data_IF_636363317646
#
_entry.id   IF_636363317646
#
_cell.length_a   1.000
_cell.length_b   1.000
_cell.length_c   1.000
_cell.angle_alpha   90.00
_cell.angle_beta   90.00
_cell.angle_gamma   90.00
#
_symmetry.space_group_name_H-M   'P 1'
#
loop_
_entity.id
_entity.type
_entity.pdbx_description
1 polymer ?
#
# COMPACT_ATOMS: atom_id res chain seq x y z
N UNK A 1 37.91 -28.08 -5.09
CA UNK A 1 37.34 -28.60 -3.80
C UNK A 1 36.35 -27.45 -3.44
N UNK A 2 36.06 -26.35 -4.25
CA UNK A 2 34.10 -25.09 -3.90
C UNK A 2 33.02 -25.95 -4.76
N UNK A 3 33.45 -26.71 -5.72
CA UNK A 3 32.26 -27.19 -6.13
C UNK A 3 31.81 -28.60 -6.06
N UNK A 4 32.92 -29.30 -5.38
CA UNK A 4 32.23 -30.23 -4.12
C UNK A 4 32.00 -30.36 -3.09
N UNK A 5 32.02 -28.91 -2.59
CA UNK A 5 31.16 -28.17 -0.71
C UNK A 5 29.84 -28.05 -1.20
N UNK A 6 29.76 -27.20 -2.38
CA UNK A 6 28.16 -26.91 -2.64
C UNK A 6 27.40 -28.03 -2.97
N UNK A 7 27.71 -29.27 -3.46
CA UNK A 7 27.23 -30.38 -4.37
C UNK A 7 27.09 -31.25 -2.57
N UNK A 8 27.83 -31.04 -1.91
CA UNK A 8 27.63 -31.79 -0.14
C UNK A 8 26.26 -31.23 0.15
N UNK A 9 26.75 -30.19 0.35
CA UNK A 9 25.47 -28.64 1.64
C UNK A 9 23.86 -29.11 0.62
N UNK A 10 24.37 -29.19 -0.76
CA UNK A 10 22.66 -29.54 -1.74
C UNK A 10 22.29 -31.14 -1.13
N UNK A 11 22.83 -32.27 -1.21
CA UNK A 11 22.14 -33.40 -0.87
C UNK A 11 22.21 -33.07 0.65
N UNK A 12 22.86 -32.61 1.66
CA UNK A 12 22.40 -32.78 2.97
C UNK A 12 20.91 -31.59 3.09
N UNK A 13 20.74 -30.78 2.82
CA UNK A 13 19.56 -29.91 2.56
C UNK A 13 18.56 -30.65 2.02
N UNK A 14 18.20 -31.14 0.70
CA UNK A 14 17.20 -32.23 0.25
C UNK A 14 17.44 -33.43 1.46
N UNK A 15 18.18 -34.45 1.97
CA UNK A 15 18.04 -35.34 3.30
C UNK A 15 17.10 -34.70 4.41
N UNK A 16 17.48 -33.74 4.72
CA UNK A 16 16.73 -33.31 6.33
C UNK A 16 15.68 -32.74 6.28
N UNK A 17 15.14 -32.32 5.35
CA UNK A 17 13.74 -31.95 5.12
C UNK A 17 12.77 -32.01 3.97
N UNK A 18 13.35 -33.29 3.20
CA UNK A 18 12.00 -34.23 2.55
C UNK A 18 11.45 -33.41 1.60
N UNK A 19 12.02 -31.94 0.67
CA UNK A 19 11.90 -31.75 -0.20
C UNK A 19 12.77 -31.59 -1.67
N UNK A 20 11.63 -31.78 -2.90
CA UNK A 20 11.77 -32.43 -4.03
C UNK A 20 12.20 -30.90 -4.59
N UNK A 21 13.78 -30.88 -5.29
CA UNK A 21 13.58 -29.70 -6.29
C UNK A 21 13.29 -29.50 -7.72
N UNK A 22 11.74 -29.74 -7.38
CA UNK A 22 11.31 -29.80 -9.14
C UNK A 22 10.10 -28.67 -8.71
N UNK A 23 10.06 -28.02 -7.74
CA UNK A 23 9.18 -27.01 -7.93
C UNK A 23 9.48 -25.65 -7.93
N UNK A 24 10.53 -25.29 -7.98
CA UNK A 24 11.05 -23.95 -8.40
C UNK A 24 11.30 -23.72 -10.17
N UNK A 25 10.39 -23.77 -10.84
CA UNK A 25 10.10 -23.41 -12.21
C UNK A 25 8.80 -22.76 -12.16
N UNK A 26 8.12 -21.64 -11.36
CA UNK A 26 6.94 -20.96 -12.13
C UNK A 26 7.50 -19.60 -11.61
N UNK A 27 8.34 -19.46 -11.82
CA UNK A 27 8.72 -17.76 -12.36
C UNK A 27 8.85 -17.59 -14.33
N UNK A 28 7.35 -17.59 -14.44
CA UNK A 28 7.85 -17.76 -15.62
C UNK A 28 6.01 -17.27 -16.38
N UNK A 29 5.45 -16.80 -15.20
CA UNK A 29 3.70 -15.96 -15.18
C UNK A 29 4.55 -14.23 -15.56
N UNK A 30 5.16 -13.97 -15.24
CA UNK A 30 5.35 -12.66 -15.83
C UNK A 30 5.73 -12.13 -17.02
N UNK A 31 5.63 -13.05 -18.35
CA UNK A 31 5.03 -13.45 -20.06
C UNK A 31 4.17 -12.95 -20.17
N UNK A 32 3.17 -12.69 -19.55
CA UNK A 32 1.68 -11.74 -19.70
C UNK A 32 1.41 -10.35 -19.61
N UNK A 33 2.83 -10.01 -18.75
CA UNK A 33 2.73 -8.45 -18.35
C UNK A 33 3.65 -7.95 -20.16
N UNK A 34 4.69 -8.67 -20.69
CA UNK A 34 5.10 -7.86 -21.57
C UNK A 34 4.76 -8.03 -23.01
N UNK A 35 3.62 -8.89 -23.22
CA UNK A 35 2.59 -8.81 -24.42
C UNK A 35 1.31 -7.74 -24.48
N UNK A 36 1.69 -6.58 -23.50
CA UNK A 36 0.22 -5.87 -23.51
C UNK A 36 1.42 -4.78 -24.04
N UNK A 37 2.37 -4.37 -23.73
CA UNK A 37 3.18 -3.22 -24.28
C UNK A 37 3.66 -3.56 -25.66
N UNK A 38 3.30 -4.88 -26.29
CA UNK A 38 3.40 -5.01 -27.70
C UNK A 38 2.04 -5.08 -28.51
N UNK A 39 0.57 -4.71 -27.89
CA UNK A 39 -0.04 -4.45 -28.68
C UNK A 39 -0.38 -2.89 -28.71
N UNK A 40 0.45 -1.81 -28.15
CA UNK A 40 0.38 -0.82 -28.34
C UNK A 40 0.44 -0.03 -29.63
N UNK A 41 1.55 -1.19 -30.57
CA UNK A 41 1.54 -0.71 -32.04
C UNK A 41 0.72 -1.17 -33.00
N UNK A 42 -0.20 -2.25 -32.56
CA UNK A 42 -1.04 -2.97 -33.08
C UNK A 42 -2.48 -2.51 -33.21
N UNK A 43 -2.80 -1.54 -32.65
CA UNK A 43 -4.43 -0.86 -32.71
C UNK A 43 -3.80 0.39 -33.31
N UNK A 44 -2.68 0.61 -33.92
CA UNK A 44 -2.51 1.54 -35.02
C UNK A 44 -2.98 1.37 -36.23
N UNK A 45 -3.18 0.15 -36.96
CA UNK A 45 -4.04 -0.08 -37.93
C UNK A 45 -5.37 -0.21 -38.37
N UNK A 46 -5.98 -0.20 -37.52
CA UNK A 46 -7.86 -0.54 -37.36
C UNK A 46 -8.39 0.79 -37.63
N UNK A 47 -8.00 1.48 -37.32
CA UNK A 47 -8.82 3.16 -37.21
C UNK A 47 -8.88 3.91 -38.52
N UNK A 48 -9.28 3.30 -39.45
CA UNK A 48 -9.16 3.95 -40.64
C UNK A 48 -10.84 4.19 -41.42
N UNK A 49 -11.55 4.13 -40.09
CA UNK A 49 -13.41 4.46 -40.80
C UNK A 49 -13.64 5.56 -39.76
N UNK A 50 -13.41 5.88 -38.80
CA UNK A 50 -14.00 7.71 -38.08
C UNK A 50 -13.37 8.40 -38.40
N UNK A 51 -14.04 9.50 -38.94
CA UNK A 51 -13.34 10.87 -39.33
C UNK A 51 -13.80 12.22 -38.33
N UNK A 52 -13.95 11.56 -36.95
CA UNK A 52 -14.53 12.72 -36.31
C UNK A 52 -13.99 12.60 -34.56
N UNK A 53 -12.84 11.85 -34.45
CA UNK A 53 -11.95 11.49 -33.11
C UNK A 53 -10.28 12.35 -33.15
N UNK A 54 -10.15 12.85 -34.05
CA UNK A 54 -8.68 13.86 -34.64
C UNK A 54 -8.56 13.96 -33.25
N UNK A 55 -8.88 14.58 -32.02
CA UNK A 55 -8.53 15.39 -30.75
C UNK A 55 -7.88 14.14 -30.11
N UNK A 56 -8.29 12.91 -30.28
CA UNK A 56 -7.43 11.78 -29.21
C UNK A 56 -6.11 11.53 -29.67
N UNK A 57 -6.31 11.57 -30.88
CA UNK A 57 -4.44 11.47 -31.32
C UNK A 57 -3.49 12.57 -31.26
N UNK A 58 -4.42 13.84 -30.87
CA UNK A 58 -3.37 14.97 -30.19
C UNK A 58 -2.88 15.28 -28.78
N UNK A 59 -2.25 13.92 -28.55
CA UNK A 59 -1.90 14.10 -27.44
C UNK A 59 -0.18 13.59 -26.98
N UNK A 60 0.40 14.61 -27.47
CA UNK A 60 1.69 14.42 -27.44
C UNK A 60 2.52 14.84 -26.38
N UNK A 61 3.31 14.09 -25.80
CA UNK A 61 3.85 13.62 -24.21
C UNK A 61 4.87 14.92 -23.83
N UNK A 62 4.43 14.71 -22.73
CA UNK A 62 5.89 14.92 -21.25
C UNK A 62 5.43 16.57 -20.78
N UNK A 63 5.33 17.55 -21.72
CA UNK A 63 5.21 18.98 -20.85
C UNK A 63 3.79 19.49 -20.54
N UNK A 64 4.03 19.90 -19.05
CA UNK A 64 2.57 20.78 -18.83
C UNK A 64 2.30 21.85 -19.75
N UNK A 65 3.27 22.50 -20.09
CA UNK A 65 2.86 23.23 -21.09
C UNK A 65 1.81 23.23 -22.04
N UNK A 66 1.72 21.72 -22.70
CA UNK A 66 1.04 21.43 -24.12
C UNK A 66 -0.47 20.79 -23.52
N UNK A 67 -0.48 20.66 -21.92
CA UNK A 67 -1.44 20.03 -21.17
C UNK A 67 -2.69 21.44 -20.89
N UNK A 68 -1.90 22.50 -20.86
CA UNK A 68 -2.64 23.76 -20.35
C UNK A 68 -3.26 24.03 -21.54
N UNK A 69 -2.82 24.03 -22.75
CA UNK A 69 -3.89 24.37 -23.90
C UNK A 69 -4.51 23.49 -24.85
N UNK A 70 -5.07 22.51 -24.13
CA UNK A 70 -5.43 21.00 -24.54
C UNK A 70 -7.18 21.34 -25.19
N UNK A 71 -7.25 21.13 -25.87
CA UNK A 71 -8.86 20.94 -26.51
C UNK A 71 -9.43 20.29 -26.11
N UNK A 72 -9.44 18.90 -25.38
CA UNK A 72 -9.92 18.13 -24.15
C UNK A 72 -10.65 18.68 -23.11
N UNK A 73 -10.25 19.97 -22.43
CA UNK A 73 -10.77 20.49 -21.04
C UNK A 73 -12.19 20.87 -21.29
N UNK A 74 -12.20 20.78 -22.35
CA UNK A 74 -14.02 21.26 -22.87
C UNK A 74 -14.69 19.82 -22.50
N UNK A 75 -14.02 19.17 -23.20
CA UNK A 75 -14.79 17.39 -23.38
C UNK A 75 -14.98 16.90 -21.97
N UNK A 76 -13.77 17.18 -21.12
CA UNK A 76 -13.47 16.48 -19.83
C UNK A 76 -14.26 17.32 -19.08
N UNK A 77 -14.83 18.29 -19.18
CA UNK A 77 -15.69 19.32 -18.21
C UNK A 77 -17.04 18.86 -18.35
N UNK A 78 -17.41 18.47 -20.03
CA UNK A 78 -18.57 17.92 -19.97
C UNK A 78 -18.57 16.52 -19.50
N UNK A 79 -17.97 15.70 -19.46
CA UNK A 79 -17.92 14.16 -18.62
C UNK A 79 -17.62 14.45 -16.99
N UNK A 80 -17.03 15.74 -16.30
CA UNK A 80 -17.29 16.25 -14.91
C UNK A 80 -18.52 16.18 -14.67
N UNK A 81 -18.93 17.20 -15.26
CA UNK A 81 -20.62 17.76 -14.97
C UNK A 81 -21.35 16.55 -14.76
N UNK A 82 -21.22 15.96 -16.04
CA UNK A 82 -22.10 14.71 -15.67
C UNK A 82 -21.86 13.85 -14.93
N UNK A 83 -20.71 13.46 -14.49
CA UNK A 83 -20.40 12.46 -13.43
C UNK A 83 -20.64 13.26 -12.09
N UNK A 84 -20.47 14.45 -11.78
CA UNK A 84 -20.70 15.43 -10.89
C UNK A 84 -22.23 15.42 -10.34
N UNK A 85 -23.12 15.38 -11.35
CA UNK A 85 -24.17 15.82 -11.22
C UNK A 85 -25.19 14.59 -10.63
N UNK A 86 -24.40 13.26 -10.68
CA UNK A 86 -24.61 12.27 -10.06
C UNK A 86 -24.11 12.11 -8.41
N UNK A 87 -23.17 12.39 -8.54
CA UNK A 87 -22.04 12.87 -7.28
C UNK A 87 -22.90 13.24 -6.16
N UNK A 88 -23.17 14.90 -6.71
CA UNK A 88 -23.70 16.02 -5.64
C UNK A 88 -25.57 15.92 -5.77
N UNK A 89 -26.53 15.66 -6.67
CA UNK A 89 -27.60 15.66 -6.97
C UNK A 89 -28.53 14.54 -6.64
N UNK A 90 -27.94 13.02 -6.84
CA UNK A 90 -28.72 12.00 -7.17
C UNK A 90 -28.50 11.31 -5.74
N UNK A 91 -29.55 10.24 -5.29
CA UNK A 91 -29.01 9.20 -4.44
C UNK A 91 -28.57 7.86 -5.13
N UNK A 92 -28.67 6.71 -4.29
CA UNK A 92 -28.93 5.43 -4.61
C UNK A 92 -29.60 4.67 -5.19
N UNK A 93 -30.08 4.58 -5.69
CA UNK A 93 -31.05 4.37 -7.30
C UNK A 93 -31.69 2.69 -6.91
N UNK A 94 -30.97 2.01 -6.23
CA UNK A 94 -31.02 0.68 -5.76
C UNK A 94 -32.04 0.45 -5.10
N UNK A 95 -32.25 1.21 -4.10
CA UNK A 95 -33.38 1.98 -3.16
C UNK A 95 -34.18 2.60 -2.43
N UNK A 96 -34.46 2.70 -3.94
CA UNK A 96 -35.91 3.86 -4.33
C UNK A 96 -37.07 3.19 -4.77
N UNK A 97 -37.18 2.07 -4.49
CA UNK A 97 -38.71 1.21 -5.04
C UNK A 97 -39.23 0.61 -3.72
N UNK A 98 -38.66 1.39 -2.22
CA UNK A 98 -39.69 0.99 -1.33
C UNK A 98 -39.85 2.34 -0.67
N UNK A 99 -41.31 2.97 -1.11
CA UNK A 99 -41.80 4.22 -0.84
C UNK A 99 -42.20 4.55 0.57
N UNK A 100 -41.28 4.55 1.51
CA UNK A 100 -41.92 4.80 2.81
C UNK A 100 -40.60 5.05 3.44
N UNK A 101 -39.08 4.89 3.30
CA UNK A 101 -38.19 5.61 4.24
C UNK A 101 -37.01 6.28 3.80
N UNK A 102 -37.62 7.31 3.60
CA UNK A 102 -37.04 8.17 2.88
C UNK A 102 -36.54 8.91 4.12
N UNK A 103 -35.83 8.35 4.78
CA UNK A 103 -35.36 8.85 6.50
C UNK A 103 -34.32 9.86 6.36
N UNK A 104 -32.76 9.39 5.55
CA UNK A 104 -32.64 10.22 5.00
C UNK A 104 -31.13 10.03 3.67
N UNK A 105 -31.79 10.71 2.23
CA UNK A 105 -30.99 10.78 1.30
C UNK A 105 -29.26 10.16 1.74
N UNK A 106 -29.02 9.27 0.43
CA UNK A 106 -27.71 8.76 1.67
C UNK A 106 -26.64 9.68 -0.32
N UNK A 107 -26.25 10.70 0.07
CA UNK A 107 -25.45 11.29 -0.94
C UNK A 107 -24.50 10.60 -1.00
N UNK A 108 -23.49 10.94 -2.33
CA UNK A 108 -22.30 10.38 -2.47
C UNK A 108 -21.14 10.83 -2.07
N UNK A 109 -20.90 10.59 -0.73
CA UNK A 109 -20.35 10.84 0.31
C UNK A 109 -18.81 9.95 0.16
N UNK A 110 -19.05 8.73 -0.46
CA UNK A 110 -18.38 7.50 -0.28
C UNK A 110 -19.22 6.90 -1.82
N UNK A 111 -18.25 5.85 -2.57
CA UNK A 111 -19.14 4.91 -3.70
C UNK A 111 -20.16 4.03 -2.93
N UNK A 112 -21.30 3.94 -3.60
CA UNK A 112 -22.33 2.83 -2.91
C UNK A 112 -21.63 1.60 -1.98
N UNK A 113 -22.36 2.15 -1.14
CA UNK A 113 -22.13 0.80 0.19
C UNK A 113 -23.52 -0.41 0.33
N UNK A 114 -23.55 -1.58 0.21
CA UNK A 114 -22.56 -2.00 -0.35
C UNK A 114 -21.78 -1.88 -2.03
N UNK A 115 -20.95 -2.12 -2.61
CA UNK A 115 -20.00 -1.86 -4.06
C UNK A 115 -21.35 -2.63 -5.09
N UNK A 116 -21.59 -1.82 -6.02
CA UNK A 116 -21.87 -2.75 -7.28
C UNK A 116 -21.87 -4.20 -7.44
N UNK A 117 -22.61 -5.06 -7.69
CA UNK A 117 -22.59 -6.62 -7.55
C UNK A 117 -22.12 -6.95 -9.21
N UNK A 118 -22.63 -6.00 -10.20
CA UNK A 118 -22.18 -5.91 -11.91
C UNK A 118 -22.04 -4.47 -12.09
N UNK A 119 -20.82 -4.01 -12.58
CA UNK A 119 -20.59 -2.97 -13.16
C UNK A 119 -20.88 -2.59 -14.19
N UNK A 120 -20.82 -1.78 -15.18
CA UNK A 120 -21.44 -1.61 -16.60
C UNK A 120 -20.50 -1.94 -17.60
N UNK A 121 -21.38 -2.97 -18.10
CA UNK A 121 -20.11 -3.82 -19.34
C UNK A 121 -19.32 -3.14 -20.10
N UNK A 122 -20.24 -1.57 -21.08
CA UNK A 122 -19.71 -1.01 -22.05
C UNK A 122 -18.35 -0.19 -21.61
N UNK A 123 -18.82 0.48 -20.22
CA UNK A 123 -17.60 1.26 -19.25
C UNK A 123 -16.56 0.32 -19.19
N UNK A 124 -16.62 -1.04 -18.62
CA UNK A 124 -15.57 -1.82 -18.68
C UNK A 124 -14.92 -1.78 -19.42
N UNK A 125 -15.46 -2.57 -20.49
CA UNK A 125 -14.85 -2.78 -22.06
C UNK A 125 -14.39 -1.78 -22.47
N UNK A 126 -14.11 -0.18 -22.30
CA UNK A 126 -13.69 0.99 -22.85
C UNK A 126 -12.55 0.94 -21.50
N UNK A 127 -12.57 1.12 -20.43
CA UNK A 127 -11.64 1.63 -19.07
C UNK A 127 -10.90 0.26 -19.03
N UNK A 128 -10.97 -0.76 -19.53
CA UNK A 128 -9.67 -1.84 -19.19
C UNK A 128 -8.99 -1.92 -20.10
N UNK A 129 -9.28 -1.06 -21.84
CA UNK A 129 -8.43 -0.65 -22.75
C UNK A 129 -7.40 0.09 -22.25
N UNK A 130 -7.54 1.43 -21.49
CA UNK A 130 -6.91 2.11 -20.76
C UNK A 130 -7.82 4.15 -20.66
N UNK A 131 -6.93 4.93 -20.28
CA UNK A 131 -7.98 5.82 -19.82
C UNK A 131 -8.40 7.11 -21.00
N UNK A 132 -7.87 6.61 -22.13
CA UNK A 132 -8.41 7.33 -23.27
C UNK A 132 -9.80 6.48 -24.04
N UNK A 133 -9.87 5.50 -24.25
CA UNK A 133 -11.11 4.85 -24.57
C UNK A 133 -11.94 5.08 -23.52
N UNK A 134 -11.22 4.88 -22.02
CA UNK A 134 -12.62 5.21 -21.30
C UNK A 134 -13.31 6.60 -21.37
N UNK A 135 -12.18 7.82 -21.35
CA UNK A 135 -12.83 9.22 -21.75
C UNK A 135 -13.30 9.44 -22.76
N UNK A 136 -13.04 8.78 -24.04
CA UNK A 136 -14.20 8.69 -25.43
C UNK A 136 -15.22 8.44 -24.68
N UNK A 137 -15.25 6.62 -24.15
CA UNK A 137 -17.08 6.17 -24.30
C UNK A 137 -17.94 7.44 -23.03
N UNK A 138 -17.46 7.68 -22.32
CA UNK A 138 -17.45 8.43 -21.43
C UNK A 138 -18.52 10.08 -21.74
N UNK A 139 -17.41 10.38 -22.98
CA UNK A 139 -17.76 11.71 -23.42
C UNK A 139 -18.75 11.91 -24.44
N UNK A 140 -18.81 10.47 -25.21
CA UNK A 140 -20.19 10.66 -26.27
C UNK A 140 -21.17 9.95 -25.51
N UNK A 141 -21.14 9.12 -24.20
CA UNK A 141 -22.32 9.15 -23.76
C UNK A 141 -22.86 10.24 -22.90
N UNK A 142 -22.06 11.11 -22.38
CA UNK A 142 -22.40 12.22 -21.66
C UNK A 142 -23.37 13.02 -22.59
N UNK A 143 -22.41 13.25 -24.10
CA UNK A 143 -23.11 14.37 -25.25
C UNK A 143 -24.74 13.82 -25.16
N UNK A 144 -24.56 12.46 -25.74
CA UNK A 144 -25.72 12.08 -25.81
C UNK A 144 -27.36 12.22 -24.84
N UNK A 145 -26.69 12.07 -23.62
CA UNK A 145 -27.31 12.02 -22.78
C UNK A 145 -28.42 13.34 -22.09
N UNK A 146 -29.76 12.94 -21.97
CA UNK A 146 -30.52 14.40 -21.56
C UNK A 146 -29.99 15.50 -20.58
N UNK A 147 -29.11 14.53 -19.17
CA UNK A 147 -28.62 15.46 -18.22
C UNK A 147 -28.29 16.89 -18.50
N UNK A 148 -27.62 17.06 -19.73
CA UNK A 148 -26.79 18.08 -19.84
C UNK A 148 -27.73 18.76 -21.11
N UNK A 149 -28.75 18.64 -21.66
CA UNK A 149 -29.55 19.38 -22.33
C UNK A 149 -30.00 21.27 -22.42
N UNK A 150 -29.84 21.33 -21.27
CA UNK A 150 -29.67 23.00 -21.15
C UNK A 150 -28.29 23.58 -21.42
N UNK A 151 -27.24 22.75 -21.26
CA UNK A 151 -25.80 23.40 -20.94
C UNK A 151 -25.34 22.89 -22.76
N UNK A 152 -25.54 21.92 -23.58
CA UNK A 152 -25.68 22.02 -25.27
C UNK A 152 -25.85 23.68 -25.92
N UNK A 153 -26.72 23.85 -25.47
CA UNK A 153 -27.22 25.59 -26.21
C UNK A 153 -25.91 26.20 -26.18
N UNK A 154 -25.12 26.34 -25.19
CA UNK A 154 -24.09 26.97 -24.67
C UNK A 154 -22.26 26.40 -25.53
N UNK A 155 -22.37 24.97 -25.88
CA UNK A 155 -21.21 24.89 -26.54
C UNK A 155 -21.21 24.37 -28.50
N UNK A 156 -22.11 24.61 -28.78
CA UNK A 156 -22.47 25.38 -30.15
C UNK A 156 -22.93 23.82 -31.18
N UNK A 157 -23.86 24.18 -31.74
CA UNK A 157 -24.62 23.98 -32.89
C UNK A 157 -24.77 22.14 -33.03
N UNK A 158 -25.81 21.48 -32.74
CA UNK A 158 -27.04 20.65 -33.03
C UNK A 158 -27.77 20.28 -31.94
N UNK A 159 -28.77 20.78 -31.04
CA UNK A 159 -29.40 20.44 -30.18
C UNK A 159 -30.51 19.14 -31.20
N UNK A 160 -29.96 18.03 -31.02
CA UNK A 160 -30.94 16.71 -31.36
C UNK A 160 -31.67 16.92 -29.98
N UNK A 161 -32.96 17.28 -30.64
CA UNK A 161 -34.02 17.25 -29.55
C UNK A 161 -34.39 15.69 -29.07
N UNK A 162 -33.20 14.93 -27.97
CA UNK A 162 -33.50 13.68 -28.15
C UNK A 162 -34.66 14.04 -26.54
N UNK A 163 -36.15 13.86 -26.83
CA UNK A 163 -36.59 13.31 -25.66
C UNK A 163 -36.14 12.10 -24.65
N UNK A 164 -36.19 12.58 -23.93
CA UNK A 164 -35.52 11.14 -22.33
C UNK A 164 -35.28 10.51 -22.63
N UNK A 165 -33.95 10.25 -22.28
CA UNK A 165 -32.91 9.50 -21.89
C UNK A 165 -32.61 8.08 -22.32
N UNK A 166 -31.82 8.22 -23.24
CA UNK A 166 -30.71 7.51 -24.14
C UNK A 166 -30.01 7.57 -24.12
N UNK A 167 -28.80 6.64 -24.12
CA UNK A 167 -28.91 5.22 -24.61
C UNK A 167 -29.04 4.35 -23.44
N UNK A 168 -29.97 4.56 -22.03
CA UNK A 168 -30.34 4.10 -21.01
C UNK A 168 -31.38 3.37 -20.94
N UNK A 169 -31.83 2.31 -20.64
CA UNK A 169 -33.00 1.69 -20.62
C UNK A 169 -34.10 2.43 -18.95
N UNK A 170 -33.48 2.73 -17.70
CA UNK A 170 -34.23 3.56 -16.50
C UNK A 170 -33.05 3.90 -15.71
N UNK A 171 -33.43 4.53 -15.03
CA UNK A 171 -32.71 5.23 -13.93
C UNK A 171 -31.77 4.13 -13.29
N UNK A 172 -31.77 3.42 -12.96
CA UNK A 172 -30.86 2.46 -12.28
C UNK A 172 -29.70 1.85 -13.49
N UNK A 173 -30.35 2.04 -14.43
CA UNK A 173 -28.94 1.76 -15.28
C UNK A 173 -27.98 2.86 -15.85
N UNK A 174 -28.45 3.99 -15.98
CA UNK A 174 -27.31 5.14 -15.95
C UNK A 174 -26.90 5.53 -14.24
N UNK A 175 -27.28 5.03 -13.55
CA UNK A 175 -26.76 5.04 -12.03
C UNK A 175 -25.61 4.34 -12.08
N UNK A 176 -25.90 2.83 -12.39
CA UNK A 176 -24.81 1.87 -12.56
C UNK A 176 -23.61 2.17 -13.64
N UNK A 177 -24.20 2.73 -14.42
CA UNK A 177 -23.06 3.96 -15.73
C UNK A 177 -22.38 4.78 -15.12
N UNK A 178 -23.27 6.03 -14.50
CA UNK A 178 -21.93 6.52 -13.89
C UNK A 178 -21.41 6.05 -12.49
N UNK A 179 -21.40 5.28 -11.58
CA UNK A 179 -21.27 4.79 -10.92
C UNK A 179 -19.84 4.11 -11.41
N UNK A 180 -20.06 3.45 -11.99
CA UNK A 180 -18.83 2.47 -12.70
C UNK A 180 -18.00 3.22 -13.43
N UNK A 181 -18.60 4.78 -14.50
CA UNK A 181 -17.56 5.61 -14.59
C UNK A 181 -16.48 6.42 -13.50
N UNK A 182 -17.60 6.76 -12.83
CA UNK A 182 -16.62 7.00 -11.45
C UNK A 182 -15.59 6.68 -10.71
N UNK A 183 -15.75 5.03 -10.36
CA UNK A 183 -14.50 3.98 -10.20
C UNK A 183 -13.36 4.24 -10.99
N UNK A 184 -13.57 4.36 -12.85
CA UNK A 184 -12.35 4.32 -13.41
C UNK A 184 -11.99 5.52 -13.08
N UNK A 185 -12.52 6.74 -13.70
CA UNK A 185 -12.28 8.37 -13.21
C UNK A 185 -11.12 8.74 -12.46
N UNK A 186 -12.03 8.45 -11.41
CA UNK A 186 -10.95 8.34 -9.79
C UNK A 186 -9.53 7.91 -9.61
N UNK A 187 -9.63 6.62 -10.24
CA UNK A 187 -8.78 5.65 -10.02
C UNK A 187 -7.64 5.93 -11.22
N UNK A 188 -7.99 6.57 -12.35
CA UNK A 188 -7.37 7.63 -13.27
C UNK A 188 -6.72 8.73 -12.58
N UNK A 189 -7.48 9.43 -11.65
CA UNK A 189 -7.06 10.39 -11.02
C UNK A 189 -6.45 10.21 -9.89
N UNK A 190 -6.27 9.21 -9.80
CA UNK A 190 -5.16 8.80 -8.26
C UNK A 190 -3.72 8.26 -9.01
N UNK A 191 -3.92 7.97 -10.49
CA UNK A 191 -3.10 7.53 -11.12
C UNK A 191 -2.16 8.68 -11.89
N UNK A 192 -2.68 9.87 -11.34
CA UNK A 192 -1.99 10.94 -12.20
C UNK A 192 -2.04 11.46 -13.41
N UNK A 193 -3.54 10.72 -14.16
CA UNK A 193 -2.88 10.70 -15.60
C UNK A 193 -3.25 11.96 -16.19
N UNK A 194 -2.18 12.45 -16.82
CA UNK A 194 -1.83 13.44 -17.54
C UNK A 194 -2.99 14.39 -18.14
N UNK A 195 -3.81 13.66 -18.66
CA UNK A 195 -4.93 13.74 -19.40
C UNK A 195 -6.03 14.79 -18.43
N UNK A 196 -5.94 14.11 -17.35
CA UNK A 196 -6.96 14.55 -16.27
C UNK A 196 -6.72 15.80 -15.36
N UNK A 197 -5.22 16.74 -16.40
CA UNK A 197 -5.11 17.57 -15.47
C UNK A 197 -5.62 18.67 -15.60
N UNK A 198 -6.27 19.50 -15.24
CA UNK A 198 -7.08 20.67 -15.95
C UNK A 198 -6.71 21.96 -14.51
N UNK A 199 -5.51 22.60 -15.75
CA UNK A 199 -5.00 24.35 -15.10
C UNK A 199 -6.05 24.77 -14.96
N UNK A 200 -5.71 26.31 -14.24
CA UNK A 200 -6.76 27.34 -14.84
C UNK A 200 -8.46 27.72 -14.26
N UNK A 201 -9.03 25.95 -13.84
CA UNK A 201 -10.49 26.16 -13.57
C UNK A 201 -11.02 26.54 -12.44
N UNK A 202 -11.02 27.98 -12.62
CA UNK A 202 -11.35 28.53 -11.67
C UNK A 202 -13.08 28.01 -11.38
N UNK A 203 -13.61 27.62 -10.30
CA UNK A 203 -14.88 27.01 -9.94
C UNK A 203 -15.48 25.85 -11.08
N UNK A 204 -15.08 24.86 -10.14
CA UNK A 204 -15.34 23.25 -10.87
C UNK A 204 -16.85 23.04 -11.25
N UNK A 205 -17.58 24.26 -10.41
CA UNK A 205 -19.42 23.51 -10.51
C UNK A 205 -19.84 24.50 -11.60
N UNK A 206 -19.69 25.68 -12.79
CA UNK A 206 -19.91 26.59 -12.79
C UNK A 206 -21.40 26.38 -13.55
N UNK A 207 -21.06 24.98 -14.10
CA UNK A 207 -22.88 24.51 -15.18
C UNK A 207 -23.37 23.34 -14.00
N UNK A 208 -22.99 23.29 -12.99
CA UNK A 208 -23.05 22.13 -13.12
C UNK A 208 -25.17 22.18 -12.30
N UNK A 209 -25.02 23.32 -11.68
CA UNK A 209 -26.58 23.78 -11.61
C UNK A 209 -27.43 23.83 -12.61
N UNK A 210 -26.98 23.89 -13.91
CA UNK A 210 -27.56 23.71 -14.85
C UNK A 210 -27.92 22.26 -15.93
N UNK A 211 -28.00 21.47 -15.12
CA UNK A 211 -28.12 19.94 -15.32
C UNK A 211 -29.87 19.45 -14.98
N UNK A 212 -29.95 18.12 -15.40
CA UNK A 212 -31.71 17.66 -14.92
C UNK A 212 -31.50 17.57 -13.80
N UNK A 213 -30.68 16.89 -13.36
CA UNK A 213 -30.61 16.56 -11.86
C UNK A 213 -30.24 17.43 -10.55
N UNK A 214 -29.75 18.60 -11.11
CA UNK A 214 -29.91 19.81 -10.49
C UNK A 214 -31.20 20.59 -9.68
N UNK A 215 -32.19 19.93 -10.79
CA UNK A 215 -33.70 20.86 -10.19
C UNK A 215 -33.37 22.45 -9.70
N UNK A 216 -32.76 22.89 -10.07
CA UNK A 216 -32.70 23.80 -9.71
C UNK A 216 -31.78 24.30 -8.28
N UNK A 217 -31.13 23.47 -8.12
CA UNK A 217 -30.24 23.39 -6.67
C UNK A 217 -28.81 23.93 -7.20
N UNK A 218 -28.15 24.81 -6.44
CA UNK A 218 -26.60 25.30 -6.49
C UNK A 218 -25.51 24.29 -5.42
N UNK A 219 -24.32 23.97 -6.01
CA UNK A 219 -23.66 23.42 -5.36
C UNK A 219 -22.59 24.47 -4.77
N UNK A 220 -21.80 24.75 -3.96
CA UNK A 220 -21.14 25.58 -2.83
C UNK A 220 -19.68 24.49 -2.81
N UNK A 221 -18.46 24.48 -3.02
CA UNK A 221 -17.70 23.73 -2.37
C UNK A 221 -16.08 24.74 -2.31
N UNK A 222 -15.66 24.74 -1.48
CA UNK A 222 -14.65 26.29 -0.90
C UNK A 222 -13.70 25.31 -1.79
N UNK A 223 -13.27 24.21 -2.05
CA UNK A 223 -12.15 23.83 -2.58
C UNK A 223 -12.45 24.28 -4.29
N UNK A 224 -13.72 24.70 -5.19
CA UNK A 224 -13.10 25.24 -5.99
C UNK A 224 -12.93 26.47 -6.42
N UNK A 225 -12.67 27.01 -5.36
CA UNK A 225 -12.12 28.32 -5.00
C UNK A 225 -10.66 28.58 -5.03
N UNK A 226 -9.86 27.55 -4.63
CA UNK A 226 -8.70 27.75 -4.20
C UNK A 226 -7.43 28.23 -5.02
N UNK A 227 -6.70 29.03 -4.59
CA UNK A 227 -5.77 30.22 -5.84
C UNK A 227 -4.88 29.46 -6.51
N UNK A 228 -4.19 29.05 -7.11
CA UNK A 228 -2.79 28.36 -7.82
C UNK A 228 -1.74 27.95 -7.57
N UNK A 229 -1.17 28.56 -5.93
CA UNK A 229 -0.20 28.64 -5.70
C UNK A 229 0.13 27.27 -4.79
N UNK A 230 -0.46 26.18 -4.61
CA UNK A 230 -0.17 25.32 -3.80
C UNK A 230 -0.08 24.09 -4.72
N UNK A 231 0.74 23.25 -4.88
CA UNK A 231 1.01 21.78 -5.63
C UNK A 231 -0.35 21.06 -5.06
N UNK A 232 -1.40 21.62 -5.32
CA UNK A 232 -2.54 21.17 -5.03
C UNK A 232 -3.58 21.49 -5.87
N UNK A 233 -2.85 21.98 -7.23
CA UNK A 233 -2.70 20.83 -7.97
C UNK A 233 -3.94 20.84 -9.03
N UNK A 234 -3.61 20.92 -10.47
CA UNK A 234 -4.29 20.61 -12.08
C UNK A 234 -5.19 19.63 -11.47
N UNK A 235 -5.27 18.74 -10.72
CA UNK A 235 -6.46 17.43 -10.93
C UNK A 235 -7.39 18.01 -9.53
N UNK A 236 -7.63 18.86 -8.74
CA UNK A 236 -8.75 19.38 -7.90
C UNK A 236 -9.77 19.09 -8.78
N UNK A 237 -10.37 19.44 -10.23
CA UNK A 237 -11.39 19.57 -10.28
C UNK A 237 -11.81 17.89 -10.56
N UNK A 238 -10.65 17.04 -11.09
CA UNK A 238 -11.07 15.93 -11.12
C UNK A 238 -11.47 15.22 -9.98
N UNK A 239 -10.91 15.13 -8.87
CA UNK A 239 -11.10 14.46 -7.64
C UNK A 239 -12.38 15.11 -7.21
N UNK A 240 -12.75 16.31 -7.68
CA UNK A 240 -14.26 17.10 -7.21
C UNK A 240 -15.34 16.40 -8.10
N UNK A 241 -15.02 16.10 -8.94
CA UNK A 241 -16.17 15.21 -10.18
C UNK A 241 -16.16 13.95 -10.39
N UNK A 242 -14.89 12.89 -9.49
CA UNK A 242 -14.76 11.81 -9.89
C UNK A 242 -14.80 11.40 -8.60
N UNK A 243 -14.09 11.33 -7.73
CA UNK A 243 -14.15 11.06 -6.58
C UNK A 243 -14.73 10.83 -5.08
N UNK A 244 -14.89 10.10 -4.45
CA UNK A 244 -15.78 10.27 -2.99
C UNK A 244 -14.63 11.16 -2.12
N UNK A 245 -15.13 11.68 -1.44
CA UNK A 245 -14.46 12.44 -0.45
C UNK A 245 -14.80 11.34 0.78
N UNK A 246 -13.28 11.38 1.36
CA UNK A 246 -14.03 10.43 3.02
C UNK A 246 -13.51 11.39 3.74
N UNK A 247 -12.67 12.40 3.63
CA UNK A 247 -12.49 13.54 5.04
C UNK A 247 -13.59 14.38 4.85
N UNK A 248 -14.34 14.69 3.89
CA UNK A 248 -14.84 16.02 4.49
C UNK A 248 -16.78 14.68 3.69
N UNK A 249 -18.16 14.92 4.40
CA UNK A 249 -19.21 14.79 4.49
C UNK A 249 -19.78 16.31 4.25
N UNK A 250 -20.78 16.01 2.84
CA UNK A 250 -21.32 16.37 2.51
C UNK A 250 -22.74 16.82 3.48
N UNK A 251 -23.27 18.21 3.76
CA UNK A 251 -24.01 18.55 4.36
C UNK A 251 -25.29 18.17 2.76
N UNK A 252 -26.68 17.39 4.06
CA UNK A 252 -27.22 16.62 3.04
C UNK A 252 -27.77 17.99 1.68
N UNK A 253 -27.02 18.18 1.14
CA UNK A 253 -27.71 19.29 -0.29
C UNK A 253 -26.20 19.41 -0.85
N UNK A 254 -25.55 18.56 -0.61
CA UNK A 254 -24.06 18.83 -1.62
C UNK A 254 -22.76 19.58 -1.13
N UNK A 255 -23.31 20.70 -0.26
CA UNK A 255 -22.36 21.73 0.19
C UNK A 255 -21.53 21.64 0.69
N UNK A 256 -20.57 22.06 0.56
CA UNK A 256 -19.25 22.32 1.84
C UNK A 256 -18.14 23.90 1.69
N UNK A 257 -19.14 24.82 2.20
CA UNK A 257 -18.75 26.61 2.12
C UNK A 257 -17.84 26.77 2.64
N UNK A 258 -17.21 26.23 4.10
CA UNK A 258 -15.97 26.16 4.10
C UNK A 258 -15.03 24.90 4.71
N UNK A 259 -14.18 25.45 4.93
CA UNK A 259 -13.39 24.68 5.75
C UNK A 259 -13.60 24.56 7.00
N UNK A 260 -13.90 25.17 8.41
CA UNK A 260 -14.97 24.72 9.34
C UNK A 260 -15.95 24.00 9.53
N UNK A 261 -17.03 24.09 8.37
CA UNK A 261 -18.15 23.27 8.15
C UNK A 261 -17.81 21.74 7.43
N UNK A 262 -16.82 21.93 7.02
CA UNK A 262 -15.90 20.56 6.47
C UNK A 262 -15.47 20.28 8.03
N UNK A 263 -14.87 20.31 8.35
CA UNK A 263 -14.22 19.69 9.94
C UNK A 263 -15.00 19.42 11.28
N UNK A 264 -16.33 19.67 10.89
CA UNK A 264 -17.22 20.14 12.36
C UNK A 264 -18.22 18.56 11.50
N UNK A 265 -18.37 18.15 10.22
CA UNK A 265 -18.80 17.13 9.84
C UNK A 265 -18.95 16.07 10.38
N UNK A 266 -20.46 15.78 11.50
CA UNK A 266 -20.19 14.46 11.68
C UNK A 266 -19.53 12.79 11.39
N UNK A 267 -19.50 13.21 9.90
CA UNK A 267 -19.03 11.90 8.96
C UNK A 267 -17.50 11.86 8.86
N UNK A 268 -17.17 13.48 9.17
CA UNK A 268 -15.58 13.43 9.15
C UNK A 268 -14.52 12.25 10.19
N UNK A 269 -13.51 11.43 9.61
CA UNK A 269 -13.17 10.69 10.21
C UNK A 269 -11.88 10.84 11.42
N UNK A 270 -11.59 11.95 11.26
CA UNK A 270 -10.77 12.95 12.11
C UNK A 270 -11.74 13.61 13.22
N UNK A 271 -13.24 13.66 13.09
CA UNK A 271 -14.26 14.21 13.93
C UNK A 271 -14.07 13.57 15.09
N UNK A 272 -13.58 13.33 15.73
CA UNK A 272 -13.36 12.80 17.23
C UNK A 272 -12.53 13.39 17.97
N UNK A 273 -11.29 14.04 16.86
CA UNK A 273 -10.10 14.36 17.29
C UNK A 273 -10.17 16.12 18.03
N UNK A 274 -9.03 16.32 18.81
CA UNK A 274 -9.15 18.13 19.24
C UNK A 274 -8.97 18.29 17.79
N UNK A 275 -7.28 18.13 17.11
CA UNK A 275 -7.94 18.67 15.51
C UNK A 275 -7.85 17.54 14.39
N UNK A 276 -9.11 17.57 13.97
CA UNK A 276 -10.38 17.54 12.89
C UNK A 276 -9.90 17.35 11.16
N UNK A 277 -8.13 17.67 11.33
CA UNK A 277 -7.36 17.85 10.14
C UNK A 277 -7.46 16.13 9.82
N UNK A 278 -8.65 16.51 8.52
CA UNK A 278 -8.58 14.86 7.40
C UNK A 278 -7.69 15.40 6.35
N UNK A 279 -6.36 14.56 6.03
CA UNK A 279 -5.31 14.75 5.08
C UNK A 279 -5.72 13.59 3.61
N UNK A 280 -6.48 13.73 2.56
CA UNK A 280 -6.81 12.39 1.71
C UNK A 280 -5.25 12.56 1.39
N UNK A 281 -4.75 11.05 0.87
CA UNK A 281 -3.54 10.83 0.02
C UNK A 281 -3.41 10.54 -0.65
N UNK A 282 -3.58 12.07 -1.81
CA UNK A 282 -3.35 12.17 -2.90
C UNK A 282 -2.52 11.52 -4.16
N UNK A 283 -2.68 10.77 -4.95
CA UNK A 283 -2.14 9.87 -5.62
C UNK A 283 -1.24 8.59 -4.86
N UNK A 284 -2.38 8.14 -3.47
CA UNK A 284 -1.75 7.16 -2.84
C UNK A 284 -3.15 5.48 -3.18
N UNK A 285 -4.11 6.46 -3.97
CA UNK A 285 -4.88 5.33 -3.93
C UNK A 285 -4.88 4.44 -5.03
N UNK A 286 -4.02 3.84 -5.37
CA UNK A 286 -3.95 3.29 -6.77
C UNK A 286 -4.06 1.83 -6.98
N UNK A 287 -4.90 1.15 -6.00
CA UNK A 287 -5.68 0.02 -6.01
C UNK A 287 -7.45 0.01 -6.11
N UNK A 288 -7.83 -0.56 -6.87
CA UNK A 288 -8.88 -0.07 -7.97
C UNK A 288 -9.95 -0.87 -6.85
N UNK A 289 -9.56 -2.27 -6.46
CA UNK A 289 -10.46 -2.86 -5.80
C UNK A 289 -10.81 -2.53 -4.42
N UNK A 290 -9.65 -1.47 -3.53
CA UNK A 290 -10.05 -0.95 -2.71
C UNK A 290 -10.54 0.55 -2.63
N UNK A 291 -10.32 0.82 -3.84
CA UNK A 291 -11.09 2.15 -4.60
C UNK A 291 -12.52 2.37 -4.07
N UNK A 292 -12.48 1.05 -4.63
CA UNK A 292 -14.20 0.31 -5.50
C UNK A 292 -14.96 0.39 -3.87
N UNK A 293 -14.48 -0.15 -2.77
CA UNK A 293 -14.68 -0.58 -1.49
C UNK A 293 -14.73 0.59 -0.26
N UNK A 294 -14.17 1.68 -0.80
CA UNK A 294 -14.29 3.09 0.04
C UNK A 294 -12.81 2.62 1.12
N UNK A 295 -11.98 1.83 0.91
CA UNK A 295 -10.54 1.93 1.50
C UNK A 295 -9.70 2.56 0.71
N UNK A 296 -10.44 3.97 1.34
CA UNK A 296 -9.20 5.07 0.68
C UNK A 296 -8.13 5.01 2.25
N UNK A 297 -6.72 5.79 1.75
CA UNK A 297 -5.38 6.39 2.17
C UNK A 297 -5.91 7.80 2.61
N UNK A 298 -6.43 7.81 4.07
CA UNK A 298 -6.47 9.06 4.03
C UNK A 298 -5.89 9.56 5.67
N UNK A 299 -5.11 10.43 5.91
CA UNK A 299 -4.43 10.57 7.68
C UNK A 299 -4.82 12.02 8.39
N UNK A 300 -4.98 11.19 9.32
CA UNK A 300 -5.38 12.52 10.40
C UNK A 300 -4.81 12.99 11.38
N UNK A 301 -4.35 14.02 12.37
CA UNK A 301 -3.11 14.41 12.85
C UNK A 301 -3.45 13.81 14.22
N UNK A 302 -3.00 12.85 14.69
CA UNK A 302 -3.21 12.12 15.59
C UNK A 302 -1.61 12.91 17.15
N UNK A 303 -0.48 13.39 16.17
CA UNK A 303 0.36 13.81 17.09
C UNK A 303 0.04 15.07 18.45
N UNK A 304 -1.15 15.97 18.19
CA UNK A 304 -1.91 16.81 18.77
C UNK A 304 -2.74 15.99 19.97
N UNK A 305 -3.16 15.10 20.01
CA UNK A 305 -3.85 14.16 21.05
C UNK A 305 -2.75 13.74 21.96
N UNK A 306 -1.86 12.79 21.30
CA UNK A 306 -0.51 12.06 22.20
C UNK A 306 0.58 12.34 21.49
N UNK A 307 1.68 12.54 21.68
CA UNK A 307 2.51 12.56 20.96
C UNK A 307 3.33 11.15 20.86
N UNK A 308 3.91 10.42 19.54
CA UNK A 308 4.19 9.85 19.12
C UNK A 308 3.46 8.54 18.90
N UNK A 309 1.81 8.91 18.52
CA UNK A 309 0.97 8.58 17.54
C UNK A 309 0.79 8.63 16.65
N UNK A 310 0.86 7.40 15.33
CA UNK A 310 0.10 7.98 14.09
C UNK A 310 -0.73 7.22 13.53
N UNK A 311 -1.98 7.93 12.80
CA UNK A 311 -2.61 7.02 12.05
C UNK A 311 -2.83 6.32 11.76
N UNK A 312 -3.56 5.03 11.84
CA UNK A 312 -3.57 3.51 11.19
C UNK A 312 -5.21 3.84 10.46
N UNK A 313 -5.53 3.62 9.07
CA UNK A 313 -6.60 3.81 8.15
C UNK A 313 -7.44 2.52 8.39
N UNK A 314 -6.37 1.11 8.83
CA UNK A 314 -7.67 -0.11 8.80
C UNK A 314 -8.11 -0.04 9.92
N UNK A 315 -7.65 0.85 10.79
CA UNK A 315 -8.49 0.82 12.00
C UNK A 315 -9.60 2.12 12.41
N UNK A 316 -9.06 3.04 11.90
CA UNK A 316 -9.43 4.59 12.34
C UNK A 316 -9.38 4.96 13.65
N UNK A 317 -8.11 4.79 14.06
CA UNK A 317 -8.21 5.38 15.06
C UNK A 317 -5.99 5.71 15.50
N UNK A 318 -6.04 6.57 16.06
CA UNK A 318 -4.41 7.30 16.32
C UNK A 318 -4.20 5.67 16.88
N UNK A 319 -2.77 5.15 16.89
CA UNK A 319 -2.01 3.66 17.44
C UNK A 319 -0.88 4.48 17.51
N UNK A 320 -0.16 3.48 18.77
CA UNK A 320 0.93 4.30 18.52
C UNK A 320 2.30 3.72 18.25
N UNK A 321 3.15 4.77 17.88
CA UNK A 321 3.80 4.41 16.47
C UNK A 321 5.06 3.49 17.32
N UNK A 322 5.21 2.40 16.92
CA UNK A 322 6.52 1.69 17.67
C UNK A 322 7.99 1.80 16.85
N UNK A 323 8.48 2.58 17.09
CA UNK A 323 9.92 3.05 16.88
C UNK A 323 11.34 2.11 17.09
N UNK A 324 10.51 1.36 18.17
CA UNK A 324 11.70 0.15 17.80
C UNK A 324 11.62 -1.02 16.81
N UNK A 325 10.53 -1.07 16.51
CA UNK A 325 10.04 -1.59 14.90
C UNK A 325 10.50 -1.43 14.09
N UNK A 326 10.21 -0.06 13.88
CA UNK A 326 10.60 0.69 12.55
C UNK A 326 12.03 0.85 12.78
N UNK A 327 12.97 0.73 13.43
CA UNK A 327 14.43 1.15 13.74
C UNK A 327 14.66 2.40 13.72
N UNK A 328 13.42 3.28 14.30
CA UNK A 328 14.01 5.24 13.87
C UNK A 328 13.77 5.46 15.57
N UNK A 329 14.99 5.22 16.11
CA UNK A 329 15.19 5.48 17.41
C UNK A 329 16.49 5.61 17.98
N UNK A 330 16.97 6.92 18.67
CA UNK A 330 18.33 6.98 18.91
C UNK A 330 18.89 6.86 20.57
N UNK A 331 18.70 5.66 20.33
CA UNK A 331 19.48 4.64 21.46
C UNK A 331 20.86 4.54 21.50
N UNK A 332 22.02 4.61 22.53
CA UNK A 332 23.21 4.24 22.40
C UNK A 332 23.51 3.20 22.31
N UNK A 333 24.53 2.62 21.74
CA UNK A 333 25.22 1.70 21.59
C UNK A 333 24.91 0.44 22.21
N UNK A 334 24.74 1.05 23.51
CA UNK A 334 24.95 -0.09 24.49
C UNK A 334 24.00 -0.42 25.24
N UNK A 335 22.59 0.43 24.52
CA UNK A 335 21.27 0.12 24.81
C UNK A 335 20.52 -0.90 23.97
N UNK A 336 19.31 -1.02 24.31
CA UNK A 336 18.21 -1.68 23.81
C UNK A 336 17.07 -0.63 23.81
N UNK A 337 16.21 -0.23 22.94
CA UNK A 337 15.02 0.23 22.45
C UNK A 337 14.26 -0.33 23.38
N UNK A 338 12.93 -0.05 24.02
CA UNK A 338 11.65 -0.55 24.15
C UNK A 338 10.85 0.15 23.89
N UNK A 339 9.50 0.01 23.40
CA UNK A 339 8.91 0.43 23.15
C UNK A 339 7.78 1.29 24.09
N UNK A 340 7.07 2.15 23.93
CA UNK A 340 5.93 2.33 24.86
C UNK A 340 5.29 3.77 24.53
N UNK A 341 4.12 3.64 25.18
CA UNK A 341 2.59 4.21 24.71
C UNK A 341 3.23 6.21 24.00
N UNK A 342 3.84 6.80 23.29
CA UNK A 342 3.79 7.69 22.64
C UNK A 342 5.37 8.08 22.63
N UNK A 343 6.35 7.32 22.79
CA UNK A 343 7.14 7.15 22.72
C UNK A 343 8.34 5.84 22.70
N UNK A 344 9.66 5.75 22.73
CA UNK A 344 10.62 5.04 23.54
C UNK A 344 11.23 5.23 24.40
N UNK A 345 11.74 4.18 25.00
CA UNK A 345 12.75 4.16 26.02
C UNK A 345 13.62 3.20 25.85
N UNK A 346 15.06 3.99 26.29
CA UNK A 346 16.40 2.99 26.05
C UNK A 346 16.94 2.51 27.14
N UNK A 347 16.89 1.11 27.19
CA UNK A 347 17.32 0.81 28.61
C UNK A 347 18.61 -0.09 28.42
N UNK A 348 19.46 -0.76 29.21
CA UNK A 348 20.66 -1.74 29.18
C UNK A 348 20.13 -3.51 29.29
N UNK A 349 20.60 -3.60 28.42
CA UNK A 349 20.29 -5.25 28.56
C UNK A 349 20.43 -6.00 30.01
N UNK A 350 19.55 -6.89 30.10
CA UNK A 350 19.36 -7.65 31.56
C UNK A 350 21.07 -8.06 31.94
N UNK A 351 21.18 -7.63 33.36
CA UNK A 351 22.23 -7.85 34.02
C UNK A 351 23.61 -6.49 33.50
N UNK A 352 23.07 -5.58 32.76
CA UNK A 352 23.85 -4.29 32.84
C UNK A 352 22.54 -2.94 33.82
N UNK A 353 23.02 -2.23 34.32
CA UNK A 353 22.71 -1.48 34.61
C UNK A 353 23.23 0.32 33.97
N UNK A 354 21.93 1.27 34.22
CA UNK A 354 22.38 2.92 33.42
C UNK A 354 23.41 3.09 34.58
N UNK A 355 24.75 3.88 34.29
CA UNK A 355 25.32 4.63 34.54
C UNK A 355 25.09 6.11 34.55
N UNK A 356 24.95 6.85 36.00
CA UNK A 356 24.09 7.84 35.60
C UNK A 356 25.32 9.40 35.17
N UNK A 357 26.49 8.94 35.21
CA UNK A 357 27.36 9.71 34.74
C UNK A 357 27.91 9.37 33.46
N UNK A 358 28.42 8.64 33.68
CA UNK A 358 28.33 8.23 31.57
C UNK A 358 27.67 8.12 30.69
N UNK A 359 26.23 7.80 30.92
CA UNK A 359 24.86 7.68 30.47
C UNK A 359 24.93 6.07 29.63
N UNK A 360 26.22 5.08 29.94
CA UNK A 360 26.62 3.84 29.09
C UNK A 360 26.17 2.73 30.14
N UNK A 361 26.32 1.59 29.67
CA UNK A 361 25.57 0.36 30.58
C UNK A 361 26.98 -0.18 31.37
N UNK A 362 26.80 -0.27 32.64
CA UNK A 362 27.77 -1.24 33.08
C UNK A 362 27.59 -2.36 33.37
N UNK A 363 27.89 -3.63 33.59
CA UNK A 363 27.69 -4.62 34.45
C UNK A 363 27.50 -4.94 35.31
N UNK A 364 26.37 -5.65 36.46
CA UNK A 364 26.03 -5.28 37.84
C UNK A 364 27.52 -6.01 38.63
N UNK A 365 28.04 -5.80 39.76
CA UNK A 365 29.20 -6.17 40.47
C UNK A 365 29.08 -7.90 40.72
N UNK A 366 27.93 -8.18 40.86
CA UNK A 366 27.81 -9.43 41.87
C UNK A 366 27.88 -10.10 39.73
N UNK A 367 27.66 -9.78 38.52
CA UNK A 367 27.79 -10.88 37.77
C UNK A 367 28.94 -10.47 37.23
N UNK A 368 29.90 -9.43 37.48
CA UNK A 368 31.83 -9.63 37.66
C UNK A 368 31.96 -10.80 38.06
N UNK A 369 31.74 -10.51 39.57
CA UNK A 369 31.84 -11.40 40.86
C UNK A 369 31.68 -12.72 40.73
N UNK A 370 30.43 -13.51 39.88
CA UNK A 370 29.73 -14.72 39.42
C UNK A 370 31.11 -14.87 38.77
N UNK A 371 31.23 -14.09 37.24
CA UNK A 371 31.79 -14.41 36.01
C UNK A 371 33.14 -14.92 36.45
N UNK A 372 34.00 -13.96 37.27
CA UNK A 372 35.31 -14.47 37.89
C UNK A 372 35.52 -15.66 38.75
N UNK A 373 34.51 -15.60 39.34
CA UNK A 373 34.24 -16.75 40.06
C UNK A 373 34.17 -18.28 38.95
N UNK A 374 33.47 -18.10 38.16
CA UNK A 374 33.33 -19.36 37.17
C UNK A 374 33.99 -19.28 36.47
N UNK A 375 34.93 -18.29 35.89
CA UNK A 375 36.21 -18.85 35.22
C UNK A 375 37.47 -19.09 36.26
N UNK A 376 37.34 -18.65 37.71
CA UNK A 376 38.61 -19.80 38.14
C UNK A 376 38.01 -21.35 38.38
N UNK A 377 36.95 -21.56 38.50
CA UNK A 377 36.15 -22.77 38.37
C UNK A 377 36.65 -23.33 37.01
N UNK A 378 36.87 -22.40 36.33
CA UNK A 378 37.31 -23.64 34.63
C UNK A 378 38.86 -23.72 34.87
N UNK A 379 39.43 -23.32 35.12
CA UNK A 379 40.92 -22.84 35.62
C UNK A 379 41.36 -23.69 36.25
N UNK A 380 40.79 -24.43 37.47
CA UNK A 380 40.97 -25.58 38.33
C UNK A 380 40.33 -26.45 37.75
N UNK A 381 39.51 -26.95 36.87
CA UNK A 381 39.06 -28.28 36.36
C UNK A 381 40.01 -28.45 34.99
N UNK A 382 40.44 -27.01 34.42
CA UNK A 382 41.62 -27.66 33.72
C UNK A 382 43.16 -27.77 33.96
N UNK A 383 43.27 -27.39 35.51
CA UNK A 383 44.28 -27.84 36.16
C UNK A 383 44.95 -29.37 36.97
N UNK A 384 42.98 -29.52 37.48
CA UNK A 384 42.89 -31.09 37.56
C UNK A 384 43.06 -32.02 36.91
N UNK A 385 42.19 -31.25 35.07
CA UNK A 385 42.36 -32.35 33.85
C UNK A 385 43.80 -32.43 33.56
N UNK A 386 44.84 -31.56 33.71
CA UNK A 386 46.13 -31.39 33.48
C UNK A 386 46.97 -32.43 34.23
N UNK A 387 46.73 -32.11 35.85
CA UNK A 387 47.41 -33.58 36.39
C UNK A 387 46.89 -34.58 36.82
N UNK A 388 45.49 -34.62 35.85
CA UNK A 388 45.20 -36.72 34.99
C UNK A 388 46.06 -36.97 33.97
N UNK A 389 46.91 -35.96 33.50
CA UNK A 389 47.95 -36.43 32.25
C UNK A 389 48.81 -36.78 32.79
N UNK A 390 49.28 -35.81 33.97
CA UNK A 390 50.73 -36.26 34.15
C UNK A 390 50.95 -37.59 35.05
N UNK A 391 50.11 -38.08 35.44
CA UNK A 391 49.61 -39.10 36.31
C UNK A 391 49.74 -40.58 35.35
N UNK A 392 48.89 -40.37 34.07
CA UNK A 392 48.58 -41.27 33.32
C UNK A 392 50.07 -41.34 32.36
N UNK A 393 50.76 -40.39 32.45
CA UNK A 393 51.77 -41.01 31.46
C UNK A 393 53.00 -41.80 32.47
N UNK A 394 53.01 -41.77 33.75
CA UNK A 394 54.07 -43.00 34.48
C UNK A 394 53.10 -43.98 34.65
N UNK A 395 51.96 -44.00 34.63
CA UNK A 395 51.09 -45.31 34.52
C UNK A 395 51.82 -46.39 33.25
N UNK A 396 51.25 -45.77 32.15
CA UNK A 396 51.48 -46.38 30.55
C UNK A 396 53.17 -46.61 30.55
N UNK A 397 54.29 -45.59 30.86
CA UNK A 397 55.38 -45.85 31.01
C UNK A 397 55.99 -47.46 32.22
N UNK A 398 55.11 -46.94 33.10
CA UNK A 398 55.22 -48.29 34.02
C UNK A 398 54.45 -49.74 33.07
N UNK A 399 53.73 -49.71 32.38
CA UNK A 399 52.91 -50.57 31.31
C UNK A 399 54.17 -51.12 30.31
N UNK A 400 54.84 -50.06 29.96
CA UNK A 400 55.44 -50.42 28.70
C UNK A 400 57.05 -50.88 29.20
N UNK A 401 57.51 -50.75 30.27
CA UNK A 401 58.59 -51.10 30.99
C UNK A 401 58.22 -52.89 31.28
N UNK A 402 57.18 -53.06 31.47
CA UNK A 402 56.61 -54.24 32.02
C UNK A 402 56.46 -55.68 30.78
N UNK A 403 55.82 -54.65 29.43
CA UNK A 403 56.07 -55.50 27.95
C UNK A 403 57.45 -55.37 27.82
N UNK A 404 58.22 -54.68 27.73
CA UNK A 404 59.54 -54.71 27.72
C UNK A 404 60.52 -56.13 28.41
N UNK A 405 60.43 -56.35 29.22
CA UNK A 405 60.84 -57.28 30.38
C UNK A 405 60.33 -58.60 30.16
N UNK A 406 59.24 -59.11 29.10
CA UNK A 406 59.11 -60.01 28.44
C UNK A 406 58.70 -61.13 29.38
N UNK A 407 57.52 -60.67 30.25
CA UNK A 407 56.40 -61.18 30.88
C UNK A 407 55.33 -60.70 30.55
N UNK A 408 54.67 -61.20 29.79
CA UNK A 408 53.00 -61.35 29.18
C UNK A 408 52.30 -61.97 28.61
N UNK A 409 52.29 -63.27 29.98
CA UNK A 409 50.97 -64.59 29.22
C UNK A 409 50.06 -64.08 28.21
N UNK A 410 50.30 -64.52 26.66
CA UNK A 410 49.37 -64.34 25.78
C UNK A 410 48.14 -65.33 26.21
N UNK A 411 46.82 -64.54 27.30
CA UNK A 411 45.82 -65.30 27.41
C UNK A 411 45.03 -63.68 27.77
N UNK A 412 45.24 -62.77 28.10
CA UNK A 412 44.28 -61.79 28.32
C UNK A 412 44.55 -60.20 27.55
N UNK A 413 44.37 -60.38 26.18
CA UNK A 413 44.16 -59.26 25.46
C UNK A 413 42.84 -59.10 24.88
N UNK A 414 42.28 -58.19 25.35
CA UNK A 414 40.40 -57.74 24.64
C UNK A 414 40.95 -56.96 23.59
N UNK A 415 39.79 -57.18 22.58
CA UNK A 415 39.82 -56.12 21.34
C UNK A 415 39.67 -54.72 21.61
N UNK A 416 39.45 -54.21 22.47
CA UNK A 416 40.26 -52.49 22.51
C UNK A 416 41.72 -52.20 22.40
N UNK A 417 42.15 -53.29 22.82
CA UNK A 417 44.01 -53.05 22.91
C UNK A 417 45.03 -53.07 21.74
N UNK A 418 44.48 -53.89 20.57
CA UNK A 418 44.95 -53.84 19.60
C UNK A 418 44.54 -52.65 18.80
N UNK A 419 43.79 -52.10 19.01
CA UNK A 419 42.88 -50.96 17.95
C UNK A 419 44.24 -49.71 18.69
N UNK A 420 44.61 -49.52 19.45
CA UNK A 420 45.72 -48.07 19.79
C UNK A 420 46.78 -48.71 19.61
N UNK A 421 47.41 -49.64 19.03
CA UNK A 421 48.56 -50.29 18.89
C UNK A 421 48.33 -49.54 16.86
N UNK A 422 47.50 -49.99 16.71
CA UNK A 422 47.34 -49.62 15.39
C UNK A 422 47.30 -48.09 14.85
N UNK A 423 46.43 -47.11 15.59
CA UNK A 423 46.06 -45.62 15.52
C UNK A 423 47.66 -44.75 15.54
N UNK A 424 48.65 -45.71 16.80
CA UNK A 424 49.71 -44.88 16.97
C UNK A 424 50.87 -45.00 15.84
N UNK A 425 50.50 -45.74 14.91
CA UNK A 425 51.43 -46.19 14.18
C UNK A 425 51.22 -45.59 12.55
N UNK A 426 49.75 -45.12 12.84
CA UNK A 426 49.21 -44.20 11.84
C UNK A 426 49.40 -43.22 11.68
N UNK A 427 49.85 -42.28 12.45
CA UNK A 427 49.99 -40.94 13.10
C UNK A 427 51.72 -40.80 12.58
N UNK A 428 52.20 -41.64 12.52
CA UNK A 428 53.72 -41.69 12.33
C UNK A 428 54.10 -41.41 10.78
N UNK A 429 53.58 -41.41 10.13
CA UNK A 429 53.00 -41.19 8.91
C UNK A 429 52.47 -40.57 7.97
N UNK A 430 51.74 -39.77 8.79
CA UNK A 430 51.24 -38.34 8.47
C UNK A 430 51.75 -37.10 9.26
#
# INVERSE_FOLDING_TARGET
>A
MEKAYILIIIITIEYLFGLKFTECVTINKLKTFQRLRSNEHRTRRSLKGIRDFSWVERVPGKNIGDAILNPLTKELRVIGIFLAAHKYFEVDRRYTFTSSQFENPKFYKHFPTPRLRKRHQVVVGACELGYLPCVEEIFKTANHSGSLAKIHKNFGKNAIRYASYYPFKDSLELFRYRVTASYYMCWFTEMREDVLALPGTNNCFKDLNETEEAGGKNIEDFRSEVKISEEYSIFTCAYLWFCPDSCYGKSSGGNVKSKEEALDDHLNPCGELQKKDCLWGIGKNKNFEDLVRNKFNYSCDCEFEKKGMVWSPMYSFCVDRDECYEEDYDCPTDQICRNTVGSYMCSCRTGYYLDKNTTRCKRHDLLNAAAASALERKKTEKAVEAKKEEGGSLYVLKLLVEIIRGHCPLHTITKPLLILCFSSIFLLVL
#
